data_IF_004845158090
#
_entry.id   IF_004845158090
#
_cell.length_a   1.000
_cell.length_b   1.000
_cell.length_c   1.000
_cell.angle_alpha   90.00
_cell.angle_beta   90.00
_cell.angle_gamma   90.00
#
_symmetry.space_group_name_H-M   'P 1'
#
loop_
_entity.id
_entity.type
_entity.pdbx_description
1 polymer ?
#
# COMPACT_ATOMS: atom_id res chain seq x y z
N UNK A 1 -15.92 2.64 -12.28
CA UNK A 1 -15.29 3.34 -12.99
C UNK A 1 -14.06 1.83 -13.53
N UNK A 2 -13.77 1.01 -13.56
CA UNK A 2 -13.28 0.06 -14.51
C UNK A 2 -11.72 -0.21 -13.86
N UNK A 3 -11.11 0.47 -12.58
CA UNK A 3 -9.92 0.12 -12.14
C UNK A 3 -9.71 -1.79 -11.91
N UNK A 4 -8.85 -2.29 -12.42
CA UNK A 4 -8.35 -3.61 -11.96
C UNK A 4 -7.66 -3.44 -10.77
N UNK A 5 -7.05 -2.65 -10.25
CA UNK A 5 -6.25 -2.73 -8.73
C UNK A 5 -6.56 -1.52 -7.41
N UNK A 6 -6.20 -2.09 -6.57
CA UNK A 6 -6.53 -0.78 -5.22
C UNK A 6 -5.42 -1.08 -4.93
N UNK A 7 -4.98 -0.31 -4.13
CA UNK A 7 -3.49 0.41 -2.82
C UNK A 7 -4.15 0.93 -1.83
N UNK A 8 -4.18 -0.02 -0.57
CA UNK A 8 -4.06 0.73 0.91
C UNK A 8 -3.18 0.43 1.70
N UNK A 9 -3.19 0.96 2.93
CA UNK A 9 -2.76 1.19 4.18
C UNK A 9 -2.87 0.10 5.48
N UNK A 10 -1.88 -0.76 5.96
CA UNK A 10 -1.95 -1.45 6.91
C UNK A 10 -1.18 -1.58 8.32
N UNK A 11 -2.01 -1.45 9.58
CA UNK A 11 -1.59 -1.31 10.85
C UNK A 11 -1.89 -1.93 11.64
N UNK A 12 -1.18 -2.10 12.81
CA UNK A 12 -1.58 -2.95 13.59
C UNK A 12 -2.60 -2.71 14.60
N UNK A 13 -3.98 -2.98 15.15
CA UNK A 13 -4.76 -2.80 16.52
C UNK A 13 -4.06 -3.11 17.76
N UNK A 14 -4.13 -2.51 19.68
CA UNK A 14 -3.21 -3.36 20.24
C UNK A 14 -3.39 -4.83 20.60
N UNK A 15 -4.58 -5.44 19.82
CA UNK A 15 -4.75 -6.75 20.08
C UNK A 15 -4.18 -7.53 18.91
N UNK A 16 -3.45 -7.08 18.01
CA UNK A 16 -2.56 -7.54 16.49
C UNK A 16 -3.11 -7.84 15.56
N UNK A 17 -4.89 -7.30 15.28
CA UNK A 17 -5.57 -7.41 13.66
C UNK A 17 -5.19 -6.23 13.32
N UNK A 18 -4.67 -6.75 11.94
CA UNK A 18 -4.22 -6.13 10.82
C UNK A 18 -5.37 -5.02 10.40
N UNK A 19 -5.35 -3.77 10.11
CA UNK A 19 -6.80 -2.96 9.64
C UNK A 19 -6.07 -2.04 9.20
N UNK A 20 -6.71 -1.45 8.13
CA UNK A 20 -6.96 -0.51 6.97
C UNK A 20 -6.86 1.19 7.68
N UNK A 21 -5.62 1.27 7.86
CA UNK A 21 -5.87 2.84 8.32
C UNK A 21 -4.39 3.53 8.00
N UNK A 22 -4.37 4.56 7.31
CA UNK A 22 -2.85 5.57 7.01
C UNK A 22 -2.36 5.94 8.35
N UNK A 23 -3.11 6.80 8.93
CA UNK A 23 -2.20 7.46 10.36
C UNK A 23 -1.77 6.63 11.20
N UNK A 24 -1.20 6.58 11.99
CA UNK A 24 -0.79 6.06 13.40
C UNK A 24 -2.38 6.59 14.57
N UNK A 25 -2.56 7.89 14.32
CA UNK A 25 -3.75 8.49 14.88
C UNK A 25 -4.92 8.73 14.27
N UNK A 26 -6.39 7.90 15.11
CA UNK A 26 -7.75 8.10 14.98
C UNK A 26 -8.41 9.07 14.11
N UNK A 27 -7.99 10.50 14.78
CA UNK A 27 -8.49 11.44 14.24
C UNK A 27 -8.60 12.57 13.12
N UNK A 28 -8.17 12.34 12.12
CA UNK A 28 -7.82 12.35 10.94
C UNK A 28 -8.94 12.06 10.34
N UNK A 29 -9.31 10.64 9.94
CA UNK A 29 -9.78 10.08 9.31
C UNK A 29 -10.70 8.98 10.21
N UNK A 30 -11.61 9.04 11.58
CA UNK A 30 -12.63 8.94 12.14
C UNK A 30 -12.99 9.94 13.22
N UNK A 31 -13.91 9.33 14.05
CA UNK A 31 -14.51 10.32 15.13
C UNK A 31 -13.48 9.89 15.94
N UNK A 32 -13.03 9.17 16.03
CA UNK A 32 -12.31 8.64 17.43
C UNK A 32 -10.73 9.22 17.67
N UNK A 33 -10.56 9.38 19.15
CA UNK A 33 -9.33 9.90 19.10
C UNK A 33 -8.01 8.45 19.77
N UNK A 34 -6.52 9.13 20.02
CA UNK A 34 -5.67 8.21 20.16
C UNK A 34 -5.26 7.52 19.56
N UNK A 35 -3.86 6.61 19.43
CA UNK A 35 -3.44 5.85 18.46
C UNK A 35 -3.98 4.42 17.97
N UNK A 36 -3.78 4.02 16.80
CA UNK A 36 -4.18 2.71 16.31
C UNK A 36 -3.69 1.49 17.05
N UNK A 37 -2.39 1.57 17.09
CA UNK A 37 -1.60 0.77 18.28
C UNK A 37 -1.85 0.43 19.96
N UNK A 38 -2.79 1.53 20.12
CA UNK A 38 -3.01 1.12 21.67
C UNK A 38 -4.52 1.16 21.56
N UNK A 39 -5.56 0.90 20.80
CA UNK A 39 -6.81 0.90 19.87
C UNK A 39 -6.96 -0.45 20.11
N UNK A 40 -7.78 -1.46 20.46
CA UNK A 40 -8.42 -2.91 20.47
C UNK A 40 -9.36 -2.31 19.00
N UNK A 41 -9.16 -3.83 18.47
CA UNK A 41 -9.82 -4.15 17.02
C UNK A 41 -11.47 -3.63 17.08
N UNK A 42 -12.10 -4.39 18.42
CA UNK A 42 -13.21 -4.18 18.51
C UNK A 42 -13.63 -2.36 18.95
N UNK A 43 -12.77 -1.37 19.60
CA UNK A 43 -12.78 -0.66 19.66
C UNK A 43 -12.44 0.64 18.21
N UNK A 44 -11.76 -0.18 17.29
CA UNK A 44 -12.06 0.34 16.07
C UNK A 44 -12.68 -0.03 15.38
N UNK A 45 -13.31 -0.69 15.33
CA UNK A 45 -14.75 -0.76 14.24
C UNK A 45 -16.27 -0.66 14.93
N UNK A 46 -15.63 -0.07 16.33
CA UNK A 46 -17.35 1.09 17.00
C UNK A 46 -16.94 2.48 16.43
N UNK A 47 -15.98 2.88 15.58
CA UNK A 47 -15.69 4.57 15.26
C UNK A 47 -16.49 4.49 13.73
N UNK A 48 -16.81 5.79 13.59
CA UNK A 48 -17.45 6.32 12.25
C UNK A 48 -16.04 6.85 11.46
N UNK A 49 -15.77 5.97 10.54
CA UNK A 49 -14.51 5.98 9.67
C UNK A 49 -14.74 6.97 8.02
N UNK A 50 -16.13 7.08 8.19
CA UNK A 50 -16.50 7.50 6.95
C UNK A 50 -17.16 9.20 7.18
N UNK A 51 -17.71 9.40 7.76
CA UNK A 51 -18.42 11.03 7.62
C UNK A 51 -17.46 11.96 7.48
N UNK A 52 -16.26 12.21 7.79
CA UNK A 52 -15.11 13.05 7.64
C UNK A 52 -15.16 13.13 6.00
N UNK A 53 -15.09 12.04 5.52
CA UNK A 53 -14.90 12.05 3.66
C UNK A 53 -16.86 13.04 2.69
N UNK A 54 -17.22 12.50 3.69
CA UNK A 54 -18.90 12.93 2.97
C UNK A 54 -20.14 12.17 4.02
N UNK A 55 -21.83 12.45 4.02
CA UNK A 55 -22.63 12.40 4.67
C UNK A 55 -23.50 10.86 4.16
N UNK A 56 -22.69 10.87 2.75
CA UNK A 56 -22.72 9.39 2.01
C UNK A 56 -22.33 8.66 2.59
N UNK A 57 -21.32 8.84 3.97
CA UNK A 57 -20.41 7.58 4.02
C UNK A 57 -20.47 7.63 5.49
N UNK A 58 -21.69 8.08 6.16
CA UNK A 58 -21.93 8.36 7.79
C UNK A 58 -22.16 6.52 7.71
N UNK A 59 -21.17 6.29 9.25
CA UNK A 59 -21.31 5.10 10.02
C UNK A 59 -20.57 3.89 9.10
N UNK A 60 -19.70 4.24 8.07
CA UNK A 60 -18.79 3.13 7.63
C UNK A 60 -17.78 2.99 8.94
N UNK A 61 -17.47 2.02 9.14
CA UNK A 61 -16.31 1.39 10.02
C UNK A 61 -15.06 0.89 9.39
N UNK A 62 -14.22 1.68 10.69
CA UNK A 62 -12.82 0.60 10.02
C UNK A 62 -12.54 -0.64 9.95
N UNK A 63 -12.18 -0.72 8.79
CA UNK A 63 -11.98 -2.40 7.94
C UNK A 63 -10.87 -2.78 8.72
N UNK A 64 -11.26 -4.17 8.58
CA UNK A 64 -10.19 -5.03 8.84
C UNK A 64 -9.44 -5.33 7.38
N UNK A 65 -7.83 -5.71 7.34
CA UNK A 65 -7.38 -6.31 6.52
C UNK A 65 -7.64 -7.53 5.64
N UNK A 66 -8.40 -8.45 6.47
CA UNK A 66 -9.22 -9.77 5.84
C UNK A 66 -10.37 -9.43 5.19
N UNK A 67 -11.15 -8.54 5.58
CA UNK A 67 -12.61 -7.79 5.51
C UNK A 67 -11.64 -7.26 3.82
N UNK A 68 -11.14 -6.62 3.79
CA UNK A 68 -10.66 -5.84 2.42
C UNK A 68 -10.31 -6.80 1.70
N UNK A 69 -9.23 -7.51 2.00
CA UNK A 69 -8.74 -8.96 1.11
C UNK A 69 -9.58 -9.48 0.91
N UNK A 70 -10.79 -9.68 1.46
CA UNK A 70 -11.95 -10.97 1.04
C UNK A 70 -12.47 -10.15 -0.63
N UNK A 71 -12.71 -8.82 -0.26
CA UNK A 71 -14.00 -7.83 -1.39
C UNK A 71 -12.88 -7.90 -2.20
N UNK A 72 -11.15 -7.58 -2.55
CA UNK A 72 -10.68 -7.57 -3.51
C UNK A 72 -10.35 -8.88 -4.50
N UNK A 73 -10.00 -9.79 -3.59
CA UNK A 73 -10.70 -11.40 -4.19
C UNK A 73 -11.91 -11.80 -5.11
N UNK A 74 -13.11 -11.29 -4.21
CA UNK A 74 -14.18 -11.53 -4.83
C UNK A 74 -14.72 -10.58 -5.91
N UNK A 75 -13.96 -9.04 -5.96
CA UNK A 75 -13.96 -8.53 -7.19
C UNK A 75 -12.69 -8.65 -7.36
N UNK A 76 -12.26 -9.62 -8.34
CA UNK A 76 -10.62 -9.80 -8.62
C UNK A 76 -9.93 -8.57 -8.86
N UNK A 77 -9.74 -7.65 -7.99
CA UNK A 77 -8.57 -6.76 -7.86
C UNK A 77 -7.41 -7.02 -7.48
N UNK A 78 -6.68 -6.87 -8.56
CA UNK A 78 -5.14 -6.66 -7.77
C UNK A 78 -4.91 -5.93 -6.41
N UNK A 79 -4.03 -5.83 -5.65
CA UNK A 79 -3.80 -5.19 -4.54
C UNK A 79 -2.51 -5.06 -4.18
N UNK A 80 -1.72 -3.60 -3.98
CA UNK A 80 -1.03 -3.26 -3.30
C UNK A 80 -1.28 -2.70 -2.24
N UNK A 81 -0.70 -3.83 -1.29
CA UNK A 81 -0.84 -3.69 0.22
C UNK A 81 0.21 -2.93 0.66
N UNK A 82 0.26 -1.65 1.60
CA UNK A 82 1.26 -1.34 1.95
C UNK A 82 1.29 -1.46 3.98
N UNK A 83 2.39 -1.93 3.89
CA UNK A 83 2.56 -2.31 5.32
C UNK A 83 3.41 -1.17 6.01
N UNK A 84 2.07 -0.45 6.74
CA UNK A 84 2.16 1.13 7.42
C UNK A 84 2.69 1.07 8.81
N UNK A 85 3.53 0.05 9.55
CA UNK A 85 3.45 -0.33 10.84
C UNK A 85 3.52 1.45 11.75
N UNK A 86 3.08 1.42 12.91
CA UNK A 86 2.91 2.22 13.93
C UNK A 86 4.56 2.13 14.62
N UNK A 87 5.46 3.27 14.89
CA UNK A 87 6.87 2.98 15.55
C UNK A 87 7.25 2.02 16.49
N UNK A 88 8.10 1.29 16.30
CA UNK A 88 8.15 0.13 16.86
C UNK A 88 7.67 -1.44 16.47
N UNK A 89 6.97 -1.15 15.92
CA UNK A 89 6.12 -2.09 15.34
C UNK A 89 6.26 -2.89 13.92
N UNK A 90 7.47 -2.77 13.34
CA UNK A 90 8.00 -2.65 12.03
C UNK A 90 7.18 -3.98 11.57
N UNK A 91 8.44 -5.06 12.28
CA UNK A 91 8.65 -6.24 12.47
C UNK A 91 6.99 -7.29 12.25
N UNK A 92 6.55 -6.84 13.53
CA UNK A 92 5.26 -7.46 13.56
C UNK A 92 3.90 -7.32 12.91
N UNK A 93 3.80 -5.94 12.34
CA UNK A 93 3.20 -5.40 10.90
C UNK A 93 3.48 -6.13 10.05
N UNK A 94 4.58 -6.31 9.89
CA UNK A 94 5.47 -7.15 8.39
C UNK A 94 4.61 -8.69 8.37
N UNK A 95 5.08 -9.28 9.81
CA UNK A 95 4.89 -10.31 9.97
C UNK A 95 2.92 -10.65 9.64
N UNK A 96 2.61 -10.33 9.88
CA UNK A 96 1.22 -10.33 10.36
C UNK A 96 0.41 -10.21 9.14
N UNK A 97 0.71 -8.85 8.48
CA UNK A 97 0.17 -8.40 7.33
C UNK A 97 0.77 -9.87 5.96
N UNK A 98 1.96 -10.05 6.26
CA UNK A 98 2.33 -11.53 4.85
C UNK A 98 1.92 -12.78 5.44
N UNK A 99 1.65 -12.88 6.42
CA UNK A 99 0.60 -14.36 7.07
C UNK A 99 -0.55 -14.14 6.07
N UNK A 100 -1.57 -13.40 6.74
CA UNK A 100 -2.90 -13.07 6.44
C UNK A 100 -3.36 -12.82 4.46
N UNK A 101 -2.19 -11.93 3.79
CA UNK A 101 -2.10 -11.76 2.96
C UNK A 101 -1.81 -13.19 1.49
N UNK A 102 -0.94 -14.29 2.55
CA UNK A 102 -0.86 -15.50 1.98
C UNK A 102 -2.13 -16.78 2.02
N UNK A 103 -2.64 -16.40 3.03
CA UNK A 103 -3.78 -16.72 3.42
C UNK A 103 -4.72 -17.07 2.50
N UNK A 104 -5.30 -15.33 2.45
CA UNK A 104 -6.31 -15.16 1.31
C UNK A 104 -5.76 -14.78 0.34
N UNK A 105 -4.96 -14.98 -0.29
CA UNK A 105 -4.40 -15.25 -1.72
C UNK A 105 -4.23 -16.72 -2.41
N UNK A 106 -4.34 -17.33 -1.31
CA UNK A 106 -3.24 -18.82 -1.82
C UNK A 106 -4.59 -19.84 -2.73
N UNK A 107 -4.40 -19.87 -3.73
CA UNK A 107 -4.36 -20.22 -4.80
C UNK A 107 -4.75 -19.34 -5.90
N UNK A 108 -5.18 -18.18 -6.08
CA UNK A 108 -5.74 -16.82 -6.36
C UNK A 108 -4.92 -16.04 -7.01
N UNK A 109 -4.36 -15.43 -8.28
CA UNK A 109 -3.42 -15.08 -8.73
C UNK A 109 -4.02 -14.04 -9.76
N UNK A 110 -3.80 -12.95 -9.51
CA UNK A 110 -1.91 -12.49 -9.05
C UNK A 110 -1.84 -12.55 -7.70
N UNK A 111 -1.07 -12.95 -7.14
CA UNK A 111 -0.77 -12.72 -5.54
C UNK A 111 -0.61 -10.73 -5.44
N UNK A 112 -0.96 -10.08 -4.44
CA UNK A 112 -0.72 -8.66 -4.19
C UNK A 112 0.51 -8.50 -3.45
N UNK A 113 1.32 -7.37 -3.92
CA UNK A 113 2.42 -6.61 -3.78
C UNK A 113 2.30 -6.35 -2.30
N UNK A 114 3.58 -6.65 -1.31
CA UNK A 114 3.42 -6.57 0.23
C UNK A 114 4.75 -5.12 -0.10
N UNK A 115 4.15 -3.30 0.10
CA UNK A 115 5.29 -2.51 0.21
C UNK A 115 4.99 -2.11 1.59
N UNK A 116 6.11 -1.40 1.48
CA UNK A 116 6.58 -0.53 2.81
C UNK A 116 8.03 0.30 2.74
N UNK A 117 7.65 1.34 3.19
CA UNK A 117 8.43 2.33 3.24
C UNK A 117 10.02 1.80 4.74
N UNK A 118 9.92 0.41 5.30
CA UNK A 118 10.14 -0.06 6.59
C UNK A 118 11.18 -1.10 6.21
N UNK A 119 12.57 -0.86 5.98
CA UNK A 119 13.14 -2.09 5.42
C UNK A 119 12.84 -3.17 6.55
N UNK A 120 12.51 -2.98 7.95
CA UNK A 120 12.82 -3.83 8.52
C UNK A 120 10.37 -5.05 8.75
N UNK A 121 10.30 -4.08 8.55
CA UNK A 121 8.70 -4.48 7.68
C UNK A 121 8.80 -5.77 6.31
N UNK A 122 9.63 -5.35 5.41
CA UNK A 122 9.73 -5.95 3.74
C UNK A 122 10.71 -7.31 4.37
N UNK A 123 11.53 -7.40 5.28
CA UNK A 123 12.71 -8.49 6.05
C UNK A 123 11.31 -9.35 6.56
N UNK A 124 10.55 -8.90 7.62
CA UNK A 124 9.38 -9.99 8.38
C UNK A 124 8.70 -10.47 7.41
N UNK A 125 8.00 -9.95 6.65
CA UNK A 125 6.95 -10.19 5.22
C UNK A 125 7.77 -10.91 4.58
N UNK A 126 9.21 -11.05 4.05
CA UNK A 126 10.14 -11.92 2.87
C UNK A 126 10.33 -13.42 4.42
N UNK A 127 9.99 -13.17 5.41
CA UNK A 127 10.38 -14.49 6.26
C UNK A 127 9.26 -15.24 6.96
N UNK A 128 7.87 -14.34 6.34
CA UNK A 128 6.90 -15.42 7.00
C UNK A 128 6.03 -15.50 5.43
N UNK A 129 6.03 -14.81 4.66
CA UNK A 129 5.78 -15.20 2.82
C UNK A 129 6.77 -14.68 2.24
N UNK A 130 7.45 -16.01 2.11
CA UNK A 130 8.69 -15.14 0.88
C UNK A 130 8.29 -15.67 -0.99
N UNK A 131 7.14 -15.88 -1.15
CA UNK A 131 6.71 -16.19 -2.45
C UNK A 131 5.73 -15.12 -2.87
N UNK A 132 5.38 -13.98 -1.82
CA UNK A 132 4.88 -13.09 -2.09
C UNK A 132 5.57 -12.36 -2.44
N UNK A 133 5.39 -11.41 -3.66
CA UNK A 133 6.31 -9.92 -4.18
C UNK A 133 6.17 -9.31 -3.17
N UNK A 134 7.48 -8.47 -2.95
CA UNK A 134 7.79 -7.06 -2.12
C UNK A 134 8.18 -5.94 -2.99
N UNK A 135 7.74 -4.77 -2.59
CA UNK A 135 7.64 -3.48 -3.16
C UNK A 135 8.47 -2.66 -2.33
N UNK A 136 9.37 -1.85 -2.86
CA UNK A 136 10.15 -0.54 -1.62
C UNK A 136 9.70 0.51 -1.73
N UNK A 137 9.01 0.93 -0.94
CA UNK A 137 8.93 2.24 -1.17
C UNK A 137 9.92 3.59 -0.09
N UNK A 138 10.08 4.49 -1.44
CA UNK A 138 10.90 5.56 -0.84
C UNK A 138 10.37 7.28 -1.43
N UNK A 139 10.68 7.85 -0.74
CA UNK A 139 10.16 9.51 -1.58
C UNK A 139 11.23 9.55 -2.31
N UNK A 140 12.24 9.33 -2.81
CA UNK A 140 13.21 9.66 -4.37
C UNK A 140 14.12 8.32 -3.84
N UNK A 141 14.59 8.00 -5.87
CA UNK A 141 15.42 6.93 -5.57
C UNK A 141 17.24 8.05 -5.35
N UNK A 142 16.76 7.58 -4.04
CA UNK A 142 18.72 7.64 -3.71
C UNK A 142 19.73 6.89 -4.32
N UNK A 143 21.49 7.26 -4.51
CA UNK A 143 22.28 6.45 -5.10
C UNK A 143 21.77 5.01 -4.42
N UNK A 144 21.80 4.31 -3.57
CA UNK A 144 21.73 3.17 -2.89
C UNK A 144 20.40 2.46 -3.13
N UNK A 145 19.55 2.99 -3.90
CA UNK A 145 18.04 2.76 -3.50
C UNK A 145 17.82 1.20 -4.25
N UNK A 146 19.03 0.78 -5.21
CA UNK A 146 18.98 -0.75 -5.81
C UNK A 146 19.40 -1.83 -4.59
N UNK A 147 20.67 -1.04 -3.94
CA UNK A 147 21.35 -1.97 -3.83
C UNK A 147 20.42 -2.80 -1.85
N UNK A 148 19.33 -2.00 -1.50
CA UNK A 148 18.15 -1.68 -0.80
C UNK A 148 17.00 -2.43 -1.18
N UNK A 149 16.74 -1.80 -2.55
CA UNK A 149 15.37 -3.03 -2.95
C UNK A 149 16.08 -4.34 -3.76
N UNK A 150 16.96 -4.73 -3.69
CA UNK A 150 18.07 -6.06 -3.95
C UNK A 150 18.12 -6.89 -2.58
N UNK A 151 18.79 -6.20 -1.66
CA UNK A 151 18.75 -6.81 -0.56
C UNK A 151 17.49 -7.30 0.01
N UNK A 152 16.49 -6.50 0.28
CA UNK A 152 15.13 -7.13 0.47
C UNK A 152 13.96 -7.70 -0.19
N UNK A 153 14.80 -7.78 -1.54
CA UNK A 153 14.43 -9.40 -3.06
C UNK A 153 13.14 -8.68 -2.88
N UNK A 154 12.74 -7.17 -3.28
CA UNK A 154 11.95 -6.62 -4.06
C UNK A 154 11.78 -6.80 -5.34
N UNK A 155 10.53 -6.63 -5.89
CA UNK A 155 10.55 -6.83 -7.29
C UNK A 155 9.65 -5.64 -7.53
N UNK A 156 9.50 -4.90 -7.19
CA UNK A 156 8.95 -3.59 -7.69
C UNK A 156 9.61 -2.06 -6.78
N UNK A 157 9.83 -1.13 -7.10
CA UNK A 157 10.26 0.16 -6.28
C UNK A 157 9.12 1.26 -6.74
N UNK A 158 8.94 1.50 -5.70
CA UNK A 158 7.59 2.96 -5.80
C UNK A 158 8.24 4.37 -5.08
N UNK A 159 7.92 5.39 -5.89
CA UNK A 159 8.65 6.59 -5.18
C UNK A 159 7.45 7.53 -5.34
N UNK A 160 8.20 8.74 -4.94
CA UNK A 160 7.41 9.85 -5.24
C UNK A 160 7.43 10.78 -6.47
N UNK A 161 6.69 10.65 -7.58
CA UNK A 161 6.67 10.99 -9.03
C UNK A 161 7.16 12.56 -8.54
N UNK A 162 7.61 13.19 -8.13
CA UNK A 162 7.71 14.81 -8.11
C UNK A 162 9.21 14.75 -8.03
N UNK A 163 10.04 13.20 -7.39
CA UNK A 163 11.73 13.82 -6.99
C UNK A 163 11.91 12.83 -8.25
N UNK A 164 11.24 11.76 -9.37
CA UNK A 164 11.72 10.87 -10.59
C UNK A 164 12.20 11.98 -11.57
N UNK A 165 13.34 11.48 -12.37
CA UNK A 165 13.07 11.83 -13.90
C UNK A 165 13.37 10.43 -14.44
N UNK A 166 13.40 11.18 -16.15
CA UNK A 166 13.06 10.32 -16.97
C UNK A 166 14.38 8.88 -17.31
N UNK A 167 15.54 9.64 -16.76
CA UNK A 167 17.04 9.00 -16.53
C UNK A 167 16.95 7.81 -15.50
N UNK A 168 16.30 8.41 -14.07
CA UNK A 168 16.32 7.02 -13.52
C UNK A 168 15.14 6.13 -13.31
N UNK A 169 13.98 7.01 -14.60
CA UNK A 169 13.30 5.35 -14.90
C UNK A 169 13.68 4.42 -15.47
N UNK A 170 14.17 4.67 -16.89
CA UNK A 170 15.23 3.48 -17.50
C UNK A 170 16.31 3.15 -16.40
N UNK A 171 16.61 3.69 -15.40
CA UNK A 171 17.76 3.14 -14.87
C UNK A 171 16.82 2.06 -13.33
N UNK A 172 16.01 2.28 -13.26
CA UNK A 172 14.93 1.23 -12.49
C UNK A 172 14.58 0.13 -13.75
N UNK A 173 14.40 0.81 -15.07
CA UNK A 173 13.77 -0.54 -15.59
C UNK A 173 15.02 -1.35 -16.07
N UNK A 174 16.55 -0.80 -16.33
CA UNK A 174 17.43 -1.35 -17.12
C UNK A 174 17.89 -2.12 -15.64
N UNK A 175 17.73 -2.14 -14.55
CA UNK A 175 17.87 -2.70 -12.94
C UNK A 175 16.99 -4.02 -12.84
N UNK A 176 15.64 -4.20 -13.50
CA UNK A 176 14.86 -5.02 -13.65
C UNK A 176 13.61 -5.08 -12.90
N UNK A 177 13.15 -3.72 -12.07
CA UNK A 177 12.66 -3.43 -11.24
C UNK A 177 11.23 -2.95 -11.79
N UNK A 178 10.02 -2.77 -11.52
CA UNK A 178 8.80 -2.85 -11.99
C UNK A 178 8.76 -0.84 -10.94
N UNK A 179 8.29 0.02 -11.85
CA UNK A 179 8.58 1.25 -10.74
C UNK A 179 7.01 1.76 -10.94
N UNK A 180 7.06 1.94 -9.86
CA UNK A 180 5.39 2.87 -9.06
C UNK A 180 5.85 4.26 -8.89
N UNK A 181 4.79 4.86 -9.01
CA UNK A 181 4.74 6.27 -8.42
C UNK A 181 3.70 6.80 -7.79
N UNK A 182 3.70 7.60 -6.19
CA UNK A 182 2.41 7.68 -5.77
C UNK A 182 2.65 9.63 -5.78
N UNK A 183 1.50 10.43 -4.99
CA UNK A 183 0.55 9.87 -5.89
C UNK A 183 0.30 10.89 -6.81
N UNK A 184 -0.21 10.79 -7.88
CA UNK A 184 -0.49 11.31 -8.99
C UNK A 184 -2.08 11.82 -9.87
N UNK A 185 -2.42 12.55 -9.36
CA UNK A 185 -3.46 12.83 -9.49
C UNK A 185 -4.11 14.33 -10.80
N UNK A 186 -2.56 14.09 -11.40
CA UNK A 186 -2.91 15.67 -12.19
C UNK A 186 -2.73 14.30 -13.45
N UNK A 187 -3.91 14.84 -14.71
CA UNK A 187 -3.62 13.48 -15.66
C UNK A 187 -2.66 13.67 -17.12
N UNK A 188 -2.09 15.04 -16.43
CA UNK A 188 -0.48 15.56 -17.63
C UNK A 188 0.85 15.20 -16.70
N UNK A 189 0.66 14.63 -15.95
CA UNK A 189 2.00 14.16 -14.62
C UNK A 189 1.57 12.57 -14.98
N UNK A 190 0.71 12.42 -15.41
CA UNK A 190 -0.08 10.73 -15.51
C UNK A 190 0.80 10.55 -16.71
N UNK A 191 0.14 11.07 -17.95
CA UNK A 191 0.91 10.93 -19.10
C UNK A 191 2.24 10.84 -19.26
N UNK A 192 2.91 11.63 -19.04
CA UNK A 192 4.06 12.21 -18.42
C UNK A 192 5.30 10.63 -18.19
N UNK A 193 4.81 10.36 -17.10
CA UNK A 193 4.86 9.39 -16.18
C UNK A 193 5.26 8.19 -16.93
N UNK A 194 4.05 7.63 -17.46
CA UNK A 194 4.20 6.51 -18.67
C UNK A 194 4.96 6.96 -20.13
N UNK A 195 4.89 8.24 -20.41
CA UNK A 195 6.08 8.17 -21.66
C UNK A 195 7.16 8.42 -21.15
N UNK A 196 7.80 8.25 -20.01
CA UNK A 196 9.01 8.08 -19.20
C UNK A 196 9.26 6.32 -19.10
N UNK A 197 7.93 5.87 -19.26
CA UNK A 197 8.25 3.81 -18.81
C UNK A 197 7.91 3.62 -17.40
N UNK A 198 7.70 4.94 -16.83
CA UNK A 198 6.89 4.09 -15.30
C UNK A 198 5.06 3.21 -15.57
N UNK A 199 5.88 2.08 -14.88
CA UNK A 199 4.93 0.91 -14.97
C UNK A 199 3.05 0.59 -14.36
N UNK A 200 3.42 2.23 -13.51
CA UNK A 200 2.09 2.14 -12.89
C UNK A 200 1.81 3.25 -11.91
N UNK A 201 1.04 3.70 -11.64
CA UNK A 201 0.46 4.99 -10.95
C UNK A 201 -0.37 5.00 -9.68
N UNK A 202 -0.50 5.47 -8.45
CA UNK A 202 -1.14 5.39 -7.40
C UNK A 202 -2.28 6.85 -7.78
N UNK A 203 -3.45 6.87 -7.74
CA UNK A 203 -4.00 8.39 -7.67
C UNK A 203 -5.35 7.89 -6.55
N UNK A 204 -5.53 9.35 -5.93
CA UNK A 204 -6.86 9.53 -5.06
C UNK A 204 -8.12 10.34 -6.25
N UNK A 205 -7.41 10.33 -7.65
CA UNK A 205 -8.46 11.30 -7.95
C UNK A 205 -8.82 10.40 -9.46
N UNK A 206 -9.77 8.89 -8.55
CA UNK A 206 -10.33 8.60 -9.75
C UNK A 206 -11.22 8.81 -10.83
N UNK A 207 -12.01 10.31 -10.52
CA UNK A 207 -12.59 11.23 -11.62
C UNK A 207 -11.80 11.81 -12.74
N UNK A 208 -10.29 12.17 -12.36
CA UNK A 208 -9.49 13.14 -13.15
C UNK A 208 -8.82 12.18 -14.38
N UNK A 209 -7.79 10.33 -13.23
CA UNK A 209 -7.55 10.02 -13.87
C UNK A 209 -7.85 8.60 -14.09
N UNK A 210 -8.58 8.51 -15.53
CA UNK A 210 -9.23 7.05 -15.55
C UNK A 210 -8.55 5.80 -15.94
N UNK A 211 -8.39 4.52 -16.03
CA UNK A 211 -8.06 3.61 -16.19
C UNK A 211 -7.33 3.12 -17.10
N UNK A 212 -7.53 4.07 -18.61
CA UNK A 212 -7.32 3.66 -19.49
C UNK A 212 -6.32 4.63 -20.02
N UNK A 213 -5.72 5.61 -19.22
CA UNK A 213 -4.71 6.78 -19.66
C UNK A 213 -3.70 6.42 -20.30
N UNK A 214 -2.99 5.56 -19.71
CA UNK A 214 -1.56 5.10 -20.61
C UNK A 214 -1.92 5.18 -22.52
#
# INVERSE_FOLDING_TARGET
>A
MGFGAVEFDVMLSSDKVPVLIHDETLERTTNGRGKVAETPFSGLTALDAGSWFGDAYRGEHLPSFHEAAKLCVELGLWANVEIKPARGFERETGEATARLAREMWRGIGPPPVLSSFQPASLEAARAAAPELPRGFLTYRLDPDWREMARGLDCVSVHCDWRHLTAAQTREAQEAGFWLLCYTVDDPASARRLFSWGVDGIFTDRLDLVPPNLA
#
